data_IF_545057676395
#
_entry.id   IF_545057676395
#
_cell.length_a   1.000
_cell.length_b   1.000
_cell.length_c   1.000
_cell.angle_alpha   90.00
_cell.angle_beta   90.00
_cell.angle_gamma   90.00
#
_symmetry.space_group_name_H-M   'P 1'
#
loop_
_entity.id
_entity.type
_entity.pdbx_description
1 polymer ?
#
# COMPACT_ATOMS: atom_id res chain seq x y z
N UNK A 1 11.33 4.40 -15.25
CA UNK A 1 10.34 3.70 -15.64
C UNK A 1 8.99 3.56 -14.48
N UNK A 2 7.82 4.44 -14.64
CA UNK A 2 6.72 4.10 -13.71
C UNK A 2 6.54 2.56 -13.55
N UNK A 3 5.33 2.19 -12.47
CA UNK A 3 4.91 0.30 -12.06
C UNK A 3 3.93 0.84 -11.18
N UNK A 4 3.23 -0.09 -11.66
CA UNK A 4 1.73 -0.29 -10.83
C UNK A 4 2.36 -1.33 -9.67
N UNK A 5 1.89 -1.26 -8.75
CA UNK A 5 2.45 -2.21 -7.38
C UNK A 5 0.64 -2.68 -7.06
N UNK A 6 0.82 -4.11 -7.25
CA UNK A 6 -0.71 -4.80 -6.94
C UNK A 6 -0.46 -5.31 -5.65
N UNK A 7 -1.50 -5.38 -4.75
CA UNK A 7 -1.31 -6.09 -3.46
C UNK A 7 -2.74 -6.66 -2.96
N UNK A 8 -3.03 -7.88 -3.48
CA UNK A 8 -4.31 -8.73 -2.92
C UNK A 8 -4.14 -8.98 -1.69
N UNK A 9 -4.80 -8.41 -0.66
CA UNK A 9 -4.47 -8.44 0.93
C UNK A 9 -5.12 -9.79 1.42
N UNK A 10 -4.10 -10.27 2.52
CA UNK A 10 -5.46 -11.63 2.84
C UNK A 10 -6.74 -11.74 3.39
N UNK A 11 -7.34 -12.21 3.90
CA UNK A 11 -8.61 -11.85 4.18
C UNK A 11 -8.50 -11.70 5.71
N UNK A 12 -8.02 -11.58 6.92
CA UNK A 12 -7.75 -10.64 7.56
C UNK A 12 -7.37 -9.63 7.74
N UNK A 13 -7.20 -8.73 6.56
CA UNK A 13 -7.00 -7.03 6.01
C UNK A 13 -8.36 -6.83 5.95
N UNK A 14 -8.90 -5.61 6.77
CA UNK A 14 -9.81 -5.19 6.61
C UNK A 14 -9.53 -3.13 6.28
N UNK A 15 -10.67 -2.46 5.98
CA UNK A 15 -10.54 -1.67 5.38
C UNK A 15 -9.99 -0.25 6.67
N UNK A 16 -10.39 -0.56 7.76
CA UNK A 16 -10.15 0.06 9.20
C UNK A 16 -8.50 0.12 9.63
N UNK A 17 -8.32 -0.98 9.06
CA UNK A 17 -6.70 -1.43 9.31
C UNK A 17 -5.67 -0.13 8.32
N UNK A 18 -5.94 -0.65 6.88
CA UNK A 18 -5.44 0.03 5.96
C UNK A 18 -5.86 1.69 6.63
N UNK A 19 -6.94 1.98 6.71
CA UNK A 19 -6.78 3.62 6.64
C UNK A 19 -5.79 3.79 8.08
N UNK A 20 -5.72 2.98 9.27
CA UNK A 20 -5.28 3.25 9.97
C UNK A 20 -3.47 3.11 9.93
N UNK A 21 -3.03 2.84 9.16
CA UNK A 21 -1.69 2.20 8.72
C UNK A 21 -1.82 3.63 8.08
N UNK A 22 -2.40 4.31 7.26
CA UNK A 22 -2.22 5.04 6.18
C UNK A 22 -2.22 6.39 7.31
N UNK A 23 -2.99 6.52 8.25
CA UNK A 23 -2.96 7.97 8.92
C UNK A 23 -1.63 7.91 10.16
N UNK A 24 -1.09 6.47 10.69
CA UNK A 24 0.01 6.33 10.99
C UNK A 24 0.86 7.06 10.34
N UNK A 25 1.02 6.87 8.84
CA UNK A 25 2.16 6.77 8.43
C UNK A 25 2.47 8.66 7.69
N UNK A 26 1.10 8.99 8.04
CA UNK A 26 0.37 10.67 7.49
C UNK A 26 1.26 10.73 5.89
N UNK A 27 0.75 9.84 5.55
CA UNK A 27 1.08 10.15 3.78
C UNK A 27 -0.12 10.87 3.33
N UNK A 28 -0.72 11.38 3.86
CA UNK A 28 -1.61 12.77 3.17
C UNK A 28 -0.88 14.00 3.44
N UNK A 29 0.00 14.12 4.29
CA UNK A 29 0.72 15.65 4.72
C UNK A 29 2.23 15.00 4.45
N UNK A 30 2.68 14.30 4.38
CA UNK A 30 4.07 13.73 3.97
C UNK A 30 3.93 12.74 3.04
N UNK A 31 3.51 13.01 1.28
CA UNK A 31 3.62 11.82 0.87
C UNK A 31 4.66 11.33 0.09
N UNK A 32 4.58 9.83 0.32
CA UNK A 32 6.10 9.67 0.15
C UNK A 32 6.82 9.69 -1.34
N UNK A 33 7.97 10.33 -1.21
CA UNK A 33 8.97 10.21 -2.54
C UNK A 33 8.60 8.93 -3.64
N UNK A 34 7.92 9.10 -4.52
CA UNK A 34 7.40 8.75 -6.25
C UNK A 34 6.22 8.52 -6.03
N UNK A 35 5.46 8.04 -4.88
CA UNK A 35 4.27 7.88 -5.21
C UNK A 35 3.49 8.82 -5.91
N UNK A 36 2.64 8.49 -7.29
CA UNK A 36 1.59 8.77 -8.13
C UNK A 36 0.26 8.95 -7.34
N UNK A 37 -0.21 7.78 -7.25
CA UNK A 37 -1.41 7.46 -6.18
C UNK A 37 -1.48 6.36 -5.89
N UNK A 38 -2.65 6.23 -4.64
CA UNK A 38 -2.60 5.18 -4.17
C UNK A 38 -4.39 4.85 -3.79
N UNK A 39 -4.73 4.02 -4.26
CA UNK A 39 -5.91 3.56 -3.95
C UNK A 39 -5.64 2.09 -3.22
N UNK A 40 -6.70 2.23 -2.61
CA UNK A 40 -7.34 0.27 -2.36
C UNK A 40 -8.80 0.29 -2.55
N UNK A 41 -8.70 -0.67 -2.94
CA UNK A 41 -10.44 -1.16 -3.56
C UNK A 41 -10.99 -2.74 -3.45
N UNK A 42 -12.13 -2.95 -3.17
CA UNK A 42 -12.74 -4.13 -2.95
C UNK A 42 -12.88 -5.31 -4.27
N UNK A 43 -11.86 -6.24 -4.30
CA UNK A 43 -11.99 -6.77 -5.57
C UNK A 43 -12.81 -8.38 -5.05
N UNK A 44 -13.95 -8.33 -5.33
CA UNK A 44 -14.39 -9.76 -5.31
C UNK A 44 -14.75 -10.01 -3.37
N UNK A 45 -15.09 -8.91 -2.49
CA UNK A 45 -14.46 -8.81 -0.81
C UNK A 45 -13.04 -8.94 -0.45
N UNK A 46 -12.42 -8.74 -1.39
CA UNK A 46 -10.97 -9.16 -0.77
C UNK A 46 -10.40 -7.13 -1.34
N UNK A 47 -9.69 -6.93 -0.10
CA UNK A 47 -9.07 -5.75 0.04
C UNK A 47 -8.06 -5.67 -0.78
N UNK A 48 -7.79 -4.84 -1.78
CA UNK A 48 -6.91 -4.68 -3.19
C UNK A 48 -6.03 -3.55 -2.65
N UNK A 49 -4.69 -3.24 -3.11
CA UNK A 49 -3.80 -1.96 -3.14
C UNK A 49 -3.59 -2.17 -4.41
N UNK A 50 -3.38 -1.01 -5.32
CA UNK A 50 -3.51 -0.84 -6.35
C UNK A 50 -2.63 0.59 -6.27
N UNK A 51 -1.63 0.85 -6.30
CA UNK A 51 -0.45 1.82 -6.50
C UNK A 51 0.03 2.00 -7.51
N UNK A 52 0.19 3.40 -8.11
CA UNK A 52 1.31 3.56 -8.95
C UNK A 52 2.31 4.54 -8.72
N UNK A 53 3.58 3.83 -8.78
CA UNK A 53 4.98 4.34 -8.59
C UNK A 53 5.58 4.94 -9.49
N UNK A 54 6.66 6.11 -9.26
CA UNK A 54 7.72 6.10 -10.30
C UNK A 54 8.45 5.35 -10.43
N UNK A 55 9.18 4.53 -9.46
CA UNK A 55 10.21 3.44 -9.84
C UNK A 55 9.51 2.34 -8.38
N UNK A 56 10.29 1.22 -8.89
CA UNK A 56 10.12 -0.43 -7.52
C UNK A 56 10.85 0.27 -6.14
N UNK A 57 12.37 1.11 -6.83
CA UNK A 57 13.00 1.18 -5.91
C UNK A 57 12.37 2.22 -4.91
N UNK A 58 11.64 3.10 -5.37
CA UNK A 58 10.62 4.20 -4.30
C UNK A 58 9.37 3.78 -3.84
N UNK A 59 9.18 2.49 -3.97
CA UNK A 59 8.02 1.63 -3.49
C UNK A 59 8.99 1.09 -2.41
N UNK A 60 10.14 0.36 -2.84
CA UNK A 60 10.85 -0.76 -1.91
C UNK A 60 11.24 0.20 -0.71
N UNK A 61 11.64 1.27 -0.56
CA UNK A 61 12.22 2.33 0.37
C UNK A 61 11.28 2.68 1.22
N UNK A 62 9.67 3.48 0.56
CA UNK A 62 8.92 3.40 1.45
C UNK A 62 8.13 2.12 2.13
N UNK A 63 7.99 1.16 1.61
CA UNK A 63 7.52 -0.28 2.14
C UNK A 63 9.03 -0.58 3.40
N UNK A 64 10.10 -0.28 3.70
CA UNK A 64 10.78 -0.66 4.21
C UNK A 64 11.23 0.52 5.42
N UNK A 65 10.95 1.90 5.01
CA UNK A 65 11.20 2.94 5.82
C UNK A 65 9.98 3.27 7.04
N UNK A 66 9.04 3.30 5.75
CA UNK A 66 7.98 3.89 6.46
C UNK A 66 6.58 2.64 6.54
N UNK A 67 5.98 1.73 5.64
CA UNK A 67 5.08 1.00 5.75
C UNK A 67 5.12 0.05 7.08
N UNK A 68 6.29 -0.61 6.67
CA UNK A 68 6.11 -1.55 8.08
C UNK A 68 6.40 -1.52 9.13
N UNK A 69 7.29 -0.34 9.54
CA UNK A 69 6.64 0.09 11.05
C UNK A 69 5.95 0.38 11.15
N UNK A 70 5.27 1.05 10.49
CA UNK A 70 3.53 1.39 10.41
C UNK A 70 2.43 0.27 10.99
N UNK A 71 2.34 -0.41 10.22
CA UNK A 71 2.07 -1.88 9.98
C UNK A 71 2.10 -2.38 11.46
N UNK A 72 3.17 -2.80 11.62
CA UNK A 72 3.68 -3.34 13.03
C UNK A 72 2.99 -2.54 14.55
N UNK A 73 3.07 -0.91 14.02
CA UNK A 73 2.74 -0.01 15.24
C UNK A 73 1.04 -0.39 15.67
N UNK A 74 0.20 -0.21 14.08
CA UNK A 74 -0.96 -0.52 14.13
C UNK A 74 -1.68 -1.53 14.30
N UNK A 75 -1.06 -2.87 14.01
CA UNK A 75 -1.34 -4.09 14.62
C UNK A 75 -1.09 -4.43 15.92
N UNK A 76 -0.01 -3.86 16.50
CA UNK A 76 0.22 -4.23 17.94
C UNK A 76 -1.25 -3.17 18.18
N UNK A 77 -1.03 -2.07 18.07
CA UNK A 77 -2.55 -1.07 19.06
C UNK A 77 -3.71 -2.15 18.77
N UNK A 78 -4.22 -2.42 17.67
CA UNK A 78 -5.49 -2.86 17.39
C UNK A 78 -5.45 -4.35 17.87
N UNK A 79 -4.57 -4.70 18.93
CA UNK A 79 -4.46 -6.34 18.90
C UNK A 79 -4.43 -7.50 18.01
N UNK A 80 -4.11 -6.82 16.73
CA UNK A 80 -3.92 -8.30 15.24
C UNK A 80 -3.08 -8.76 15.56
N UNK A 81 -2.65 -10.00 15.27
CA UNK A 81 -1.55 -11.04 15.18
C UNK A 81 -1.47 -10.96 13.73
N UNK A 82 -0.59 -10.16 12.98
CA UNK A 82 -0.81 -10.65 11.51
C UNK A 82 0.29 -11.81 10.97
N UNK A 83 1.06 -11.97 12.23
CA UNK A 83 2.48 -12.96 11.54
C UNK A 83 2.30 -14.38 11.14
N UNK A 84 0.79 -14.28 11.71
CA UNK A 84 0.49 -16.03 11.09
C UNK A 84 -0.34 -15.70 9.77
N UNK A 85 -1.05 -14.76 8.93
CA UNK A 85 -1.56 -14.35 8.00
C UNK A 85 0.05 -14.23 7.02
N UNK A 86 -1.41 -15.26 5.83
CA UNK A 86 -0.36 -15.39 4.36
C UNK A 86 -0.09 -14.25 3.81
N UNK A 87 0.93 -13.87 3.04
CA UNK A 87 1.48 -12.72 2.66
C UNK A 87 0.42 -12.33 1.55
N UNK A 88 0.48 -11.19 0.82
CA UNK A 88 -0.02 -10.70 0.02
C UNK A 88 0.31 -11.23 -1.01
N UNK A 89 -0.49 -11.47 -2.34
CA UNK A 89 -0.56 -11.47 -3.62
C UNK A 89 -0.01 -10.28 -4.18
N UNK A 90 1.67 -10.35 -4.38
CA UNK A 90 1.72 -8.68 -4.96
C UNK A 90 2.17 -9.46 -6.49
N UNK A 91 1.99 -8.53 -7.30
CA UNK A 91 2.64 -8.09 -8.51
C UNK A 91 3.20 -6.67 -8.48
N UNK A 92 4.01 -6.25 -9.20
CA UNK A 92 4.83 -5.40 -9.87
C UNK A 92 4.88 -5.44 -11.63
N UNK A 93 4.22 -4.35 -12.06
CA UNK A 93 3.59 -4.52 -13.68
C UNK A 93 4.16 -2.95 -13.81
N UNK A 94 4.85 -3.00 -15.04
CA UNK A 94 5.61 -1.79 -15.72
C UNK A 94 4.67 -1.24 -16.91
N UNK A 95 4.27 0.34 -16.11
CA UNK A 95 3.60 1.29 -16.56
C UNK A 95 3.93 1.20 -18.07
N UNK A 96 3.02 1.16 -19.46
CA UNK A 96 3.21 1.13 -20.71
C UNK A 96 2.99 2.87 -21.49
N UNK A 97 2.11 3.27 -21.25
CA UNK A 97 1.50 4.38 -20.87
C UNK A 97 0.27 5.16 -19.73
N UNK A 98 0.60 6.30 -19.72
CA UNK A 98 0.16 7.15 -18.35
C UNK A 98 -0.68 8.14 -18.56
N UNK A 99 -1.65 8.80 -18.41
CA UNK A 99 -2.30 10.30 -18.44
C UNK A 99 -2.18 10.67 -17.20
N UNK A 100 -1.91 12.26 -16.94
CA UNK A 100 -2.40 12.67 -15.71
C UNK A 100 -3.53 13.81 -15.80
N UNK A 101 -4.67 13.47 -15.22
CA UNK A 101 -5.45 14.67 -15.33
C UNK A 101 -4.97 16.07 -14.60
N UNK A 102 -4.58 17.01 -14.80
CA UNK A 102 -4.17 18.18 -14.68
C UNK A 102 -5.28 19.22 -13.59
N UNK A 103 -6.43 18.93 -13.35
CA UNK A 103 -7.70 19.53 -12.79
C UNK A 103 -6.68 19.50 -11.43
#
# INVERSE_FOLDING_TARGET
MPIVMYQKMPPEATIEMIEAVTNEMDVRTLPPNGLIVHTAVDMGGRLTIIDVWESQDDWEKFAESRLGPAFATVSGRMGVDMSQAPEPETKVLEVLSIVHSDA
#
